data_IF_151559862820
#
_entry.id   IF_151559862820
#
_cell.length_a   1.000
_cell.length_b   1.000
_cell.length_c   1.000
_cell.angle_alpha   90.00
_cell.angle_beta   90.00
_cell.angle_gamma   90.00
#
_symmetry.space_group_name_H-M   'P 1'
#
loop_
_entity.id
_entity.type
_entity.pdbx_description
1 polymer ?
#
# COMPACT_ATOMS: atom_id res chain seq x y z
N UNK A 1 -25.89 -1.39 -20.63
CA UNK A 1 -25.80 -3.04 -20.31
C UNK A 1 -24.26 -3.13 -21.29
N UNK A 2 -23.38 -2.89 -20.96
CA UNK A 2 -21.88 -3.55 -22.04
C UNK A 2 -21.60 -4.48 -20.56
N UNK A 3 -21.34 -6.14 -21.49
CA UNK A 3 -21.17 -7.20 -20.86
C UNK A 3 -19.22 -6.94 -20.71
N UNK A 4 -18.92 -7.58 -19.68
CA UNK A 4 -17.36 -7.38 -19.54
C UNK A 4 -16.59 -8.64 -20.15
N UNK A 5 -15.34 -8.01 -21.13
CA UNK A 5 -14.53 -9.51 -21.52
C UNK A 5 -13.71 -9.41 -20.97
N UNK A 6 -13.78 -10.78 -20.54
CA UNK A 6 -12.66 -11.48 -19.53
C UNK A 6 -11.04 -10.95 -19.93
N UNK A 7 -10.40 -10.11 -18.66
CA UNK A 7 -9.08 -10.04 -18.85
C UNK A 7 -7.88 -11.34 -18.62
N UNK A 8 -7.33 -11.69 -19.40
CA UNK A 8 -6.38 -12.94 -19.06
C UNK A 8 -4.83 -11.97 -18.55
N UNK A 9 -4.74 -12.27 -16.95
CA UNK A 9 -3.62 -11.94 -16.48
C UNK A 9 -2.31 -12.92 -16.67
N UNK A 10 -1.44 -12.56 -17.31
CA UNK A 10 -0.21 -13.44 -17.20
C UNK A 10 0.23 -13.95 -16.20
N UNK A 11 -0.18 -14.68 -15.56
CA UNK A 11 0.03 -15.35 -14.15
C UNK A 11 0.95 -16.66 -14.33
N UNK A 12 2.20 -16.08 -13.84
CA UNK A 12 3.84 -17.04 -13.56
C UNK A 12 3.48 -17.05 -11.52
N UNK A 13 2.55 -17.75 -11.17
CA UNK A 13 3.24 -18.26 -9.48
C UNK A 13 2.03 -19.01 -9.33
N UNK A 14 2.55 -20.23 -9.08
CA UNK A 14 1.33 -21.40 -9.00
C UNK A 14 1.21 -21.04 -7.22
N UNK A 15 -0.44 -20.88 -7.17
CA UNK A 15 -1.87 -21.58 -6.21
C UNK A 15 -2.66 -21.16 -6.29
N UNK A 16 -3.45 -21.51 -6.30
CA UNK A 16 -5.55 -21.87 -6.51
C UNK A 16 -5.59 -20.40 -6.64
N UNK A 17 -5.72 -19.28 -7.55
CA UNK A 17 -6.08 -18.17 -7.73
C UNK A 17 -7.13 -17.70 -7.85
N UNK A 18 -8.44 -18.71 -7.61
CA UNK A 18 -9.99 -17.89 -7.82
C UNK A 18 -10.56 -17.65 -7.06
N UNK A 19 -10.53 -17.46 -5.54
CA UNK A 19 -11.41 -17.43 -4.03
C UNK A 19 -10.09 -16.18 -3.49
N UNK A 20 -9.47 -16.34 -3.56
CA UNK A 20 -8.37 -15.17 -2.74
C UNK A 20 -8.20 -14.43 -3.46
N UNK A 21 -8.30 -13.76 -4.98
CA UNK A 21 -8.26 -12.56 -6.13
C UNK A 21 -10.09 -11.80 -5.74
N UNK A 22 -11.00 -12.52 -5.10
CA UNK A 22 -12.18 -11.99 -5.63
C UNK A 22 -12.85 -11.54 -4.27
N UNK A 23 -12.01 -11.88 -3.10
CA UNK A 23 -12.17 -11.05 -1.55
C UNK A 23 -11.10 -10.70 -1.14
N UNK A 24 -9.78 -10.75 -1.77
CA UNK A 24 -8.40 -9.99 -1.27
C UNK A 24 -7.94 -8.90 -1.63
N UNK A 25 -7.57 -7.98 -0.67
CA UNK A 25 -6.66 -6.79 -1.10
C UNK A 25 -5.85 -7.27 -1.87
N UNK A 26 -5.29 -6.35 -2.74
CA UNK A 26 -4.21 -5.99 -3.72
C UNK A 26 -2.65 -5.41 -2.96
N UNK A 27 -1.82 -6.79 -3.19
CA UNK A 27 -0.31 -6.03 -2.22
C UNK A 27 -0.15 -4.57 -2.05
N UNK A 28 -0.38 -3.61 -3.07
CA UNK A 28 -0.31 -2.59 -3.67
C UNK A 28 -0.13 -2.02 -2.20
N UNK A 29 -1.51 -2.35 -1.54
CA UNK A 29 -1.82 -1.03 -0.61
C UNK A 29 -1.16 -1.16 0.91
N UNK A 30 -0.76 -2.58 1.15
CA UNK A 30 -0.09 -2.53 2.34
C UNK A 30 1.74 -2.33 2.16
N UNK A 31 2.44 -2.54 0.69
CA UNK A 31 3.38 -2.13 0.46
C UNK A 31 3.46 -0.82 0.40
N UNK A 32 2.33 0.13 0.14
CA UNK A 32 2.37 1.47 0.43
C UNK A 32 2.36 2.04 1.44
N UNK A 33 1.49 1.24 2.62
CA UNK A 33 1.64 1.26 3.77
C UNK A 33 2.73 1.76 4.45
N UNK A 34 3.53 0.33 4.22
CA UNK A 34 5.15 -0.04 4.56
C UNK A 34 6.11 1.34 4.34
N UNK A 35 6.02 1.79 3.40
CA UNK A 35 6.58 2.62 2.07
C UNK A 35 6.67 4.06 3.02
N UNK A 36 5.72 4.43 3.58
CA UNK A 36 5.09 5.92 4.46
C UNK A 36 5.30 5.30 5.75
N UNK A 37 5.22 4.12 6.24
CA UNK A 37 5.97 4.10 7.58
C UNK A 37 6.68 4.44 7.45
N UNK A 38 8.34 3.48 6.50
CA UNK A 38 9.44 4.00 6.44
C UNK A 38 10.14 5.30 6.25
N UNK A 39 9.25 6.13 5.61
CA UNK A 39 9.15 7.48 5.47
C UNK A 39 9.02 8.54 6.66
N UNK A 40 7.67 8.15 7.04
CA UNK A 40 7.57 8.85 8.81
C UNK A 40 8.46 8.25 10.08
N UNK A 41 8.82 7.37 10.32
CA UNK A 41 9.07 6.21 11.11
C UNK A 41 10.74 5.35 11.03
N UNK A 42 11.42 6.03 12.24
CA UNK A 42 12.86 5.36 12.22
C UNK A 42 12.58 4.13 12.11
N UNK A 43 13.16 2.75 10.99
CA UNK A 43 13.47 1.59 10.96
C UNK A 43 12.92 0.78 12.28
N UNK A 44 13.35 0.93 13.34
CA UNK A 44 13.07 -0.28 14.79
C UNK A 44 11.55 0.18 14.61
N UNK A 45 10.57 1.39 14.87
CA UNK A 45 9.54 1.34 15.32
C UNK A 45 8.62 0.71 14.06
N UNK A 46 9.03 0.58 13.02
CA UNK A 46 8.37 0.29 11.65
C UNK A 46 8.73 -1.61 12.09
N UNK A 47 9.76 -1.87 11.86
CA UNK A 47 9.88 -3.54 12.51
C UNK A 47 9.49 -3.72 13.77
N UNK A 48 8.81 -3.17 15.02
CA UNK A 48 8.00 -3.55 16.15
C UNK A 48 6.49 -3.29 15.82
N UNK A 49 6.09 -2.83 14.42
CA UNK A 49 4.75 -2.88 14.25
C UNK A 49 5.07 -3.66 13.27
N UNK A 50 5.68 -4.39 12.36
CA UNK A 50 5.59 -5.31 11.47
C UNK A 50 5.56 -6.86 12.15
N UNK A 51 6.32 -6.72 13.38
CA UNK A 51 6.30 -7.84 13.62
C UNK A 51 5.20 -8.36 14.56
N UNK A 52 4.75 -7.51 15.06
CA UNK A 52 3.00 -7.62 15.80
C UNK A 52 1.77 -8.03 14.70
N UNK A 53 2.52 -7.92 13.08
CA UNK A 53 1.23 -8.38 12.19
C UNK A 53 2.01 -9.03 11.12
N UNK A 54 2.77 -10.23 11.36
CA UNK A 54 3.13 -11.26 10.76
C UNK A 54 2.59 -11.74 9.25
N UNK A 55 3.11 -11.72 8.06
CA UNK A 55 2.58 -11.92 7.03
C UNK A 55 1.95 -13.47 7.13
N UNK A 56 0.65 -14.02 6.55
CA UNK A 56 0.32 -14.95 6.86
C UNK A 56 0.56 -16.36 6.20
N UNK A 57 1.50 -16.39 5.18
CA UNK A 57 2.01 -17.05 4.07
C UNK A 57 3.75 -17.39 4.62
N UNK A 58 4.28 -16.15 5.50
CA UNK A 58 5.58 -16.36 5.75
C UNK A 58 5.30 -16.79 7.51
N UNK A 59 6.38 -17.90 7.66
CA UNK A 59 6.86 -18.17 8.79
C UNK A 59 7.19 -16.71 9.76
N UNK A 60 7.06 -16.75 10.78
CA UNK A 60 7.33 -15.06 11.45
C UNK A 60 9.15 -15.19 12.21
N UNK A 61 9.31 -16.26 12.33
CA UNK A 61 11.06 -16.50 12.49
C UNK A 61 11.84 -16.16 11.73
N UNK A 62 11.41 -15.74 10.59
CA UNK A 62 12.18 -14.99 9.32
C UNK A 62 12.16 -13.59 9.30
N UNK A 63 11.97 -12.55 9.77
CA UNK A 63 11.73 -11.48 10.06
C UNK A 63 12.35 -10.69 8.08
N UNK A 64 13.55 -11.05 8.38
CA UNK A 64 14.32 -10.10 7.18
C UNK A 64 13.37 -11.07 6.00
N UNK A 65 12.97 -11.80 5.39
CA UNK A 65 11.57 -12.30 4.61
C UNK A 65 10.36 -11.31 4.39
N UNK A 66 10.16 -11.23 5.57
CA UNK A 66 8.48 -10.81 5.59
C UNK A 66 9.08 -8.74 5.16
N UNK A 67 10.01 -8.27 5.42
CA UNK A 67 10.50 -6.90 5.09
C UNK A 67 10.77 -7.04 3.50
N UNK A 68 11.39 -7.90 3.08
CA UNK A 68 11.44 -8.22 1.80
C UNK A 68 9.89 -8.50 0.74
N UNK A 69 9.78 -8.93 1.39
CA UNK A 69 8.03 -9.27 0.80
C UNK A 69 6.89 -8.19 0.85
N UNK A 70 7.28 -7.60 1.70
CA UNK A 70 6.09 -6.20 2.24
C UNK A 70 6.97 -4.82 1.12
N UNK A 71 8.50 -4.89 0.60
CA UNK A 71 8.77 -4.04 -0.55
C UNK A 71 8.49 -4.95 -1.91
N UNK A 72 8.55 -5.87 -1.98
CA UNK A 72 8.28 -6.70 -3.26
C UNK A 72 6.88 -6.75 -3.65
N UNK A 73 5.85 -6.85 -2.56
CA UNK A 73 4.46 -6.84 -2.93
C UNK A 73 4.49 -7.57 -4.14
N UNK A 74 4.13 -9.31 -3.53
CA UNK A 74 4.48 -10.31 -5.17
C UNK A 74 2.55 -11.03 -4.38
N UNK A 75 2.00 -10.84 -3.49
CA UNK A 75 0.92 -11.37 -3.17
C UNK A 75 -0.05 -10.95 -3.10
N UNK A 76 -1.51 -12.02 -3.18
CA UNK A 76 -2.73 -11.15 -2.48
C UNK A 76 -2.93 -11.34 -1.05
N UNK A 77 -3.14 -10.14 -0.16
CA UNK A 77 -3.73 -10.91 1.36
C UNK A 77 -5.33 -10.93 1.65
N UNK A 78 -5.85 -11.78 2.58
CA UNK A 78 -7.31 -11.35 2.73
C UNK A 78 -7.57 -10.14 3.20
N UNK A 79 -9.06 -9.74 2.96
CA UNK A 79 -9.63 -8.56 3.13
C UNK A 79 -9.28 -8.37 4.96
N UNK A 80 -9.58 -9.38 5.83
CA UNK A 80 -9.57 -9.44 7.17
C UNK A 80 -7.86 -9.33 7.80
N UNK A 81 -6.92 -9.74 7.03
CA UNK A 81 -5.87 -9.27 7.48
C UNK A 81 -5.00 -7.85 7.49
N UNK A 82 -5.29 -7.43 5.90
CA UNK A 82 -4.93 -6.13 5.65
C UNK A 82 -6.06 -5.35 6.43
N UNK A 83 -7.23 -5.15 6.64
CA UNK A 83 -7.86 -4.42 7.64
C UNK A 83 -7.64 -4.50 9.31
N UNK A 84 -7.31 -5.83 9.41
CA UNK A 84 -6.40 -5.65 10.73
C UNK A 84 -5.45 -4.97 10.71
N UNK A 85 -4.39 -4.93 10.41
CA UNK A 85 -3.37 -4.15 9.65
C UNK A 85 -3.46 -2.59 9.84
N UNK A 86 -4.67 -2.14 8.89
CA UNK A 86 -5.10 -0.83 9.03
C UNK A 86 -5.86 -0.20 10.48
N UNK A 87 -6.41 -1.36 11.22
CA UNK A 87 -6.99 -1.28 12.99
C UNK A 87 -5.58 -0.57 13.37
N UNK A 88 -4.35 -1.43 13.51
CA UNK A 88 -3.77 -1.03 14.45
C UNK A 88 -2.87 0.09 14.25
N UNK A 89 -2.70 0.50 12.60
CA UNK A 89 -2.60 1.69 12.53
C UNK A 89 -2.52 3.33 13.37
N UNK A 90 -4.03 3.09 13.71
CA UNK A 90 -4.23 4.23 13.96
C UNK A 90 -3.50 4.46 15.67
N UNK A 91 -3.68 3.87 16.05
CA UNK A 91 -2.62 3.16 17.42
C UNK A 91 -1.59 3.53 17.62
N UNK A 92 -0.91 3.03 16.59
CA UNK A 92 0.50 3.09 16.16
C UNK A 92 0.89 4.45 16.26
N UNK A 93 0.30 5.21 15.50
CA UNK A 93 0.59 7.05 15.04
C UNK A 93 -0.02 8.01 16.43
N UNK A 94 -0.87 7.45 17.06
CA UNK A 94 -1.01 8.19 18.29
C UNK A 94 -0.29 8.53 19.75
N UNK A 95 0.34 6.87 19.34
CA UNK A 95 1.33 6.19 20.53
C UNK A 95 2.78 7.54 19.88
N UNK A 96 2.94 7.49 18.86
CA UNK A 96 4.31 8.06 18.13
C UNK A 96 3.71 9.07 17.84
N UNK A 97 2.49 10.08 18.36
CA UNK A 97 2.39 11.43 18.23
C UNK A 97 2.34 12.21 16.96
N UNK A 98 1.99 11.39 16.21
CA UNK A 98 1.11 11.52 14.93
C UNK A 98 -0.20 11.65 14.74
N UNK A 99 -0.90 12.31 13.88
CA UNK A 99 -2.31 11.85 13.38
C UNK A 99 -2.47 11.45 12.20
N UNK A 100 -3.41 10.59 12.07
CA UNK A 100 -3.89 9.63 11.00
C UNK A 100 -3.60 10.64 9.55
N UNK A 101 -4.40 11.83 9.58
CA UNK A 101 -4.42 12.43 8.81
C UNK A 101 -3.11 12.78 8.12
N UNK A 102 -2.16 13.47 9.15
CA UNK A 102 -0.89 13.83 8.74
C UNK A 102 -0.18 13.12 8.03
N UNK A 103 -0.30 11.94 8.69
CA UNK A 103 0.66 10.47 7.85
C UNK A 103 0.15 10.12 7.01
N UNK A 104 -0.97 10.73 6.09
CA UNK A 104 -2.02 10.46 5.00
C UNK A 104 -0.79 11.06 4.24
N UNK A 105 -1.16 12.45 4.57
CA UNK A 105 -0.55 13.74 3.77
C UNK A 105 0.55 14.03 3.24
N UNK A 106 1.01 13.45 4.62
CA UNK A 106 3.29 13.67 4.51
C UNK A 106 3.87 12.55 4.11
N UNK A 107 3.35 11.26 4.41
CA UNK A 107 4.08 10.02 4.37
C UNK A 107 3.63 8.93 3.02
N UNK A 108 2.53 8.75 3.20
CA UNK A 108 1.79 8.31 1.85
C UNK A 108 1.52 8.96 0.79
N UNK A 109 1.30 9.75 0.10
CA UNK A 109 1.00 10.60 -0.45
C UNK A 109 2.50 11.21 -1.13
N UNK A 110 3.45 11.03 -0.37
CA UNK A 110 5.15 10.97 -0.78
C UNK A 110 5.27 10.11 -2.17
N UNK A 111 4.74 8.60 -1.39
CA UNK A 111 4.70 7.51 -2.30
C UNK A 111 4.19 7.70 -3.76
N UNK A 112 4.55 7.56 -4.91
CA UNK A 112 4.05 7.27 -5.96
C UNK A 112 3.40 8.97 -6.37
N UNK A 113 3.36 10.03 -5.72
CA UNK A 113 2.45 11.53 -5.48
C UNK A 113 1.20 11.07 -4.99
N UNK A 114 0.68 10.13 -4.17
CA UNK A 114 -0.25 9.42 -3.90
C UNK A 114 -1.19 9.06 -4.74
N UNK A 115 -0.65 8.35 -5.83
CA UNK A 115 -1.29 6.96 -6.65
C UNK A 115 -1.27 5.79 -5.75
N UNK A 116 -2.25 5.05 -5.86
CA UNK A 116 -2.09 3.45 -5.10
C UNK A 116 -1.31 2.86 -5.43
N UNK A 117 -0.43 3.21 -6.58
CA UNK A 117 0.51 2.39 -7.54
C UNK A 117 1.29 3.25 -8.28
N UNK A 118 2.42 2.38 -8.74
CA UNK A 118 3.31 2.94 -9.60
C UNK A 118 2.57 3.87 -10.52
N UNK A 119 3.34 5.35 -10.95
CA UNK A 119 2.50 5.74 -12.23
C UNK A 119 2.67 5.18 -13.76
N UNK A 120 3.50 4.05 -13.81
CA UNK A 120 3.34 3.19 -15.15
C UNK A 120 2.57 1.85 -14.77
N UNK A 121 2.29 1.52 -13.37
CA UNK A 121 0.94 0.74 -13.36
C UNK A 121 -0.22 1.15 -13.41
N UNK A 122 -0.38 2.09 -12.98
CA UNK A 122 -1.66 3.53 -13.25
C UNK A 122 -2.15 3.70 -14.54
N UNK A 123 -0.72 3.59 -15.19
CA UNK A 123 -1.36 3.69 -16.98
C UNK A 123 -2.10 2.77 -17.45
N UNK A 124 -1.36 1.56 -17.38
CA UNK A 124 -1.64 0.55 -17.67
C UNK A 124 -3.16 -0.08 -17.42
N UNK A 125 -3.31 0.18 -16.00
CA UNK A 125 -4.83 0.03 -15.71
C UNK A 125 -5.77 1.48 -16.20
N UNK A 126 -5.43 2.39 -16.58
CA UNK A 126 -6.57 3.29 -17.21
C UNK A 126 -6.23 3.20 -18.35
N UNK A 127 -5.87 2.02 -19.10
CA UNK A 127 -5.99 2.13 -20.30
C UNK A 127 -7.28 1.90 -20.94
N UNK A 128 -8.74 1.56 -20.41
CA UNK A 128 -9.92 1.61 -21.20
C UNK A 128 -10.47 2.58 -20.98
N UNK A 129 -9.96 3.81 -19.84
CA UNK A 129 -11.15 4.78 -19.25
C UNK A 129 -9.64 6.31 -19.83
N UNK A 130 -8.89 6.20 -20.23
CA UNK A 130 -7.42 6.95 -20.51
C UNK A 130 -7.98 8.07 -21.52
N UNK A 131 -9.18 7.87 -22.34
CA UNK A 131 -9.35 8.95 -22.89
C UNK A 131 -10.33 9.57 -22.37
N UNK A 132 -11.17 9.51 -21.22
CA UNK A 132 -11.69 9.82 -20.16
C UNK A 132 -10.90 11.26 -19.50
N UNK A 133 -9.43 11.24 -19.62
CA UNK A 133 -8.86 12.30 -19.15
C UNK A 133 -8.70 13.43 -19.94
N UNK A 134 -8.95 13.01 -21.11
CA UNK A 134 -8.42 14.34 -22.32
C UNK A 134 -10.00 15.01 -22.65
N UNK A 135 -11.13 14.23 -22.72
CA UNK A 135 -12.33 14.38 -23.04
C UNK A 135 -12.98 15.42 -21.80
N UNK A 136 -13.30 15.06 -20.69
CA UNK A 136 -14.09 15.47 -19.50
C UNK A 136 -13.67 17.36 -19.64
N UNK A 137 -14.34 18.25 -19.32
CA UNK A 137 -14.16 19.51 -18.66
C UNK A 137 -14.17 19.75 -17.40
N UNK A 138 -14.34 18.93 -16.39
CA UNK A 138 -14.32 18.88 -15.24
C UNK A 138 -13.31 17.87 -14.58
N UNK A 139 -12.40 17.65 -14.70
CA UNK A 139 -11.32 16.27 -14.29
C UNK A 139 -11.54 16.41 -12.81
N UNK A 140 -11.87 17.10 -11.75
CA UNK A 140 -12.05 16.71 -10.42
C UNK A 140 -13.26 16.12 -10.42
N UNK A 141 -14.31 16.17 -10.97
CA UNK A 141 -15.94 15.51 -11.31
C UNK A 141 -15.46 14.19 -11.91
N UNK A 142 -14.47 14.01 -12.75
CA UNK A 142 -14.41 12.48 -13.47
C UNK A 142 -13.55 11.59 -12.39
N UNK A 143 -12.11 12.15 -11.61
CA UNK A 143 -11.52 11.55 -10.62
C UNK A 143 -12.98 10.91 -9.67
N UNK A 144 -13.68 11.82 -9.31
CA UNK A 144 -14.68 11.22 -8.02
C UNK A 144 -15.27 9.85 -9.06
N UNK A 145 -15.68 10.16 -10.49
CA UNK A 145 -16.46 8.86 -11.36
C UNK A 145 -15.74 7.39 -11.25
N UNK A 146 -14.35 8.06 -11.79
CA UNK A 146 -12.94 6.69 -11.49
C UNK A 146 -12.85 5.82 -10.03
N UNK A 147 -13.37 6.43 -9.28
CA UNK A 147 -13.48 5.96 -8.06
C UNK A 147 -13.28 3.88 -7.96
N UNK A 148 -15.11 4.14 -8.20
CA UNK A 148 -14.92 2.58 -8.25
C UNK A 148 -14.02 1.90 -9.32
N UNK A 149 -13.90 2.22 -10.95
CA UNK A 149 -12.85 1.73 -11.41
C UNK A 149 -12.04 1.02 -10.97
N UNK A 150 -10.85 2.08 -10.16
CA UNK A 150 -10.03 1.72 -9.71
C UNK A 150 -10.39 0.66 -8.27
N UNK A 151 -10.96 1.14 -7.04
CA UNK A 151 -11.78 0.19 -6.30
C UNK A 151 -11.91 -1.42 -6.56
N UNK A 152 -12.39 -1.41 -7.86
CA UNK A 152 -12.77 -3.13 -8.52
C UNK A 152 -11.47 -3.97 -9.10
N UNK A 153 -10.03 -2.78 -9.24
CA UNK A 153 -8.92 -3.19 -9.06
C UNK A 153 -8.27 -3.50 -8.08
N UNK A 154 -8.15 -2.62 -7.16
CA UNK A 154 -7.61 -2.87 -5.64
C UNK A 154 -7.99 -3.47 -4.56
N UNK A 155 -9.62 -3.07 -4.71
CA UNK A 155 -10.39 -4.05 -3.37
C UNK A 155 -12.04 -4.45 -4.15
N UNK A 156 -11.57 -5.40 -4.38
CA UNK A 156 -12.34 -5.83 -5.59
C UNK A 156 -14.16 -6.14 -4.78
N UNK A 157 -13.89 -6.55 -3.57
CA UNK A 157 -15.41 -6.66 -2.88
C UNK A 157 -16.12 -5.16 -2.48
N UNK A 158 -15.47 -3.85 -2.94
CA UNK A 158 -15.86 -2.64 -2.74
C UNK A 158 -16.29 -2.06 -3.86
N UNK A 159 -17.58 -1.35 -3.84
CA UNK A 159 -18.16 -0.81 -5.11
C UNK A 159 -18.60 0.79 -4.81
N UNK A 160 -18.49 1.71 -5.72
CA UNK A 160 -18.74 3.03 -4.90
C UNK A 160 -19.77 3.54 -6.44
N UNK A 161 -20.36 4.90 -6.46
CA UNK A 161 -21.47 5.39 -7.09
C UNK A 161 -21.22 6.86 -6.63
N UNK A 162 -21.53 7.56 -7.66
CA UNK A 162 -22.00 9.17 -7.51
C UNK A 162 -22.87 9.35 -7.14
N UNK A 163 -23.59 9.40 -6.43
CA UNK A 163 -24.88 9.35 -5.91
C UNK A 163 -26.07 10.74 -5.62
N UNK A 164 -24.78 11.88 -5.69
CA UNK A 164 -25.08 12.96 -5.89
C UNK A 164 -23.94 13.97 -6.72
N UNK A 165 -24.41 14.68 -7.82
CA UNK A 165 -23.10 15.79 -8.50
C UNK A 165 -24.23 17.11 -8.65
N UNK A 166 -23.92 17.84 -7.70
CA UNK A 166 -24.72 19.58 -8.31
C UNK A 166 -23.44 20.91 -8.24
N UNK A 167 -24.09 21.53 -9.06
CA UNK A 167 -23.09 23.04 -9.03
C UNK A 167 -24.26 24.01 -8.49
N UNK A 168 -23.57 24.78 -7.92
CA UNK A 168 -24.07 25.68 -6.72
C UNK A 168 -23.33 27.08 -6.77
N UNK A 169 -23.21 28.12 -7.48
CA UNK A 169 -22.80 29.42 -8.02
C UNK A 169 -21.49 28.80 -7.92
N UNK A 170 -20.07 29.35 -7.93
CA UNK A 170 -18.85 28.49 -7.94
C UNK A 170 -18.56 27.58 -7.57
N UNK A 171 -19.18 26.56 -7.16
CA UNK A 171 -18.37 25.45 -6.13
C UNK A 171 -19.24 24.13 -6.59
N UNK A 172 -18.78 22.96 -6.70
CA UNK A 172 -19.37 21.82 -7.53
C UNK A 172 -19.37 20.67 -5.53
N UNK A 173 -20.55 20.30 -5.92
CA UNK A 173 -20.73 19.09 -4.72
C UNK A 173 -20.68 17.53 -5.25
N UNK A 174 -19.98 16.87 -5.16
CA UNK A 174 -20.19 15.22 -5.07
C UNK A 174 -20.09 14.83 -3.90
N UNK A 175 -20.98 13.40 -3.93
CA UNK A 175 -21.37 12.70 -2.98
C UNK A 175 -21.44 11.11 -3.54
N UNK A 176 -20.13 9.80 -3.12
CA UNK A 176 -19.82 9.27 -3.30
C UNK A 176 -20.38 8.68 -2.66
N UNK A 177 -21.24 7.28 -2.82
CA UNK A 177 -21.49 6.21 -2.04
C UNK A 177 -20.64 4.96 -1.99
N UNK A 178 -20.11 4.50 -0.88
CA UNK A 178 -19.00 3.27 -1.09
C UNK A 178 -19.84 2.20 -0.19
N UNK A 179 -19.59 1.01 -1.17
CA UNK A 179 -20.29 -0.26 -0.35
C UNK A 179 -19.28 -1.24 -0.37
N UNK A 180 -19.68 -2.34 0.52
CA UNK A 180 -19.24 -3.33 0.18
C UNK A 180 -19.61 -5.09 0.48
N UNK A 181 -19.52 -5.84 -0.08
CA UNK A 181 -19.99 -7.36 -0.09
C UNK A 181 -19.72 -7.90 1.17
N UNK A 182 -20.32 -7.85 1.98
CA UNK A 182 -20.13 -8.92 2.84
C UNK A 182 -20.31 -10.65 2.48
N UNK A 183 -21.01 -10.71 1.60
CA UNK A 183 -21.34 -12.03 1.28
C UNK A 183 -20.05 -12.67 0.79
N UNK A 184 -19.22 -11.91 0.18
CA UNK A 184 -18.05 -12.59 -0.46
C UNK A 184 -16.88 -12.98 0.38
N UNK A 185 -17.14 -12.62 1.73
CA UNK A 185 -15.91 -13.07 2.68
C UNK A 185 -16.40 -14.36 3.28
N UNK A 186 -16.34 -15.99 2.98
CA UNK A 186 -16.42 -17.00 3.69
C UNK A 186 -16.47 -17.19 5.22
N UNK A 187 -17.91 -16.63 5.86
CA UNK A 187 -17.79 -17.16 6.99
C UNK A 187 -17.31 -15.96 8.23
N UNK A 188 -16.81 -14.70 7.56
CA UNK A 188 -16.33 -13.64 8.48
C UNK A 188 -17.38 -12.86 8.54
N UNK A 189 -17.78 -12.25 9.47
CA UNK A 189 -18.70 -10.99 9.80
C UNK A 189 -17.67 -9.86 9.22
N UNK A 190 -17.62 -9.23 8.26
CA UNK A 190 -16.65 -8.10 7.55
C UNK A 190 -17.47 -6.93 8.41
N UNK A 191 -18.62 -6.46 8.93
CA UNK A 191 -19.07 -5.12 9.20
C UNK A 191 -18.26 -5.63 11.15
N UNK A 192 -18.24 -6.57 11.33
CA UNK A 192 -17.36 -5.98 13.19
C UNK A 192 -15.90 -5.90 12.95
N UNK A 193 -15.29 -6.58 12.05
CA UNK A 193 -13.74 -6.32 11.58
C UNK A 193 -13.45 -4.53 11.12
N UNK A 194 -14.45 -4.61 10.31
CA UNK A 194 -14.30 -3.31 9.45
C UNK A 194 -14.90 -1.77 10.51
N UNK A 195 -15.97 -2.20 11.24
CA UNK A 195 -16.25 -1.29 12.26
C UNK A 195 -14.99 -0.56 13.14
N UNK A 196 -14.26 -0.61 13.56
CA UNK A 196 -12.70 -0.38 13.88
C UNK A 196 -11.76 0.49 13.20
N UNK A 197 -12.12 0.41 11.76
CA UNK A 197 -11.58 1.19 10.60
C UNK A 197 -11.86 2.29 10.20
N UNK A 198 -11.66 3.60 10.41
CA UNK A 198 -12.18 4.89 10.23
C UNK A 198 -11.69 5.01 8.34
N UNK A 199 -12.59 3.88 7.76
CA UNK A 199 -12.70 3.95 6.17
C UNK A 199 -13.02 5.36 6.03
N UNK A 200 -14.46 6.02 6.19
CA UNK A 200 -14.18 7.64 6.04
C UNK A 200 -13.26 8.31 5.82
N UNK A 201 -12.24 8.10 6.94
CA UNK A 201 -10.93 9.31 7.16
C UNK A 201 -10.28 8.61 6.02
N UNK A 202 -9.96 7.23 6.02
CA UNK A 202 -8.84 6.71 5.12
C UNK A 202 -9.02 7.32 3.74
N UNK A 203 -10.29 7.12 3.10
CA UNK A 203 -10.78 7.26 2.02
C UNK A 203 -11.30 8.33 1.79
N UNK A 204 -11.19 9.71 2.57
CA UNK A 204 -11.11 11.36 2.49
C UNK A 204 -10.08 11.64 2.35
N UNK A 205 -9.13 11.50 3.38
CA UNK A 205 -7.64 11.72 2.78
C UNK A 205 -6.79 11.39 2.07
N UNK A 206 -6.84 10.08 1.41
CA UNK A 206 -6.21 9.51 -0.16
C UNK A 206 -7.45 10.42 -1.33
N UNK A 207 -8.60 10.22 -1.43
CA UNK A 207 -9.01 11.03 -2.61
C UNK A 207 -9.08 12.65 -2.73
N UNK A 208 -8.88 12.77 -1.27
CA UNK A 208 -8.50 14.70 -1.39
C UNK A 208 -7.60 15.11 -2.17
N UNK A 209 -6.25 14.79 -2.12
CA UNK A 209 -5.31 15.24 -2.85
C UNK A 209 -5.04 14.40 -4.57
N UNK A 210 -5.95 13.20 -4.33
CA UNK A 210 -6.00 12.32 -5.58
C UNK A 210 -5.76 13.49 -7.03
N UNK A 211 -6.37 14.69 -6.99
CA UNK A 211 -6.06 15.63 -8.31
C UNK A 211 -5.07 16.19 -8.29
N UNK A 212 -4.12 16.49 -7.41
CA UNK A 212 -2.95 16.98 -7.58
C UNK A 212 -1.63 15.97 -8.38
N UNK A 213 -1.83 14.59 -8.74
CA UNK A 213 -1.06 13.50 -9.31
C UNK A 213 -1.46 14.12 -10.95
N UNK A 214 -2.83 14.82 -11.23
CA UNK A 214 -2.83 15.26 -12.30
C UNK A 214 -2.66 16.91 -12.26
N UNK A 215 -2.28 17.61 -11.76
CA UNK A 215 -1.88 19.04 -11.52
C UNK A 215 -3.09 20.00 -12.12
N UNK A 216 -3.80 19.22 -11.41
CA UNK A 216 -5.28 20.15 -10.54
C UNK A 216 -5.53 20.13 -9.06
N UNK A 217 -6.38 21.51 -8.59
CA UNK A 217 -6.04 21.76 -7.12
C UNK A 217 -7.04 20.39 -6.53
N UNK A 218 -6.33 19.79 -5.09
CA UNK A 218 -6.78 19.36 -4.30
C UNK A 218 -8.63 19.53 -3.94
N UNK A 219 -9.30 18.37 -3.45
CA UNK A 219 -10.98 18.83 -2.94
C UNK A 219 -10.45 19.69 -1.93
N UNK A 220 -10.94 20.55 -1.50
CA UNK A 220 -11.27 22.47 -0.78
C UNK A 220 -11.93 21.57 0.58
N UNK A 221 -12.75 20.55 0.26
CA UNK A 221 -13.14 20.56 1.76
C UNK A 221 -14.09 19.05 1.41
N UNK A 222 -13.24 18.11 1.57
CA UNK A 222 -13.55 16.33 1.72
C UNK A 222 -14.84 16.83 3.45
N UNK A 223 -16.03 15.83 3.01
CA UNK A 223 -16.55 16.17 4.38
C UNK A 223 -17.44 14.14 4.33
N UNK A 224 -17.69 13.47 6.00
CA UNK A 224 -18.66 12.89 5.68
C UNK A 224 -19.83 13.15 5.78
N UNK A 225 -20.65 12.35 4.76
CA UNK A 225 -22.19 12.43 5.22
C UNK A 225 -22.26 11.29 6.20
N UNK A 226 -22.18 10.02 5.56
CA UNK A 226 -22.48 9.28 6.39
C UNK A 226 -21.48 8.21 6.66
N UNK A 227 -21.71 7.58 7.50
CA UNK A 227 -20.48 6.66 8.12
C UNK A 227 -21.21 5.20 8.39
N UNK A 228 -20.91 3.66 8.56
CA UNK A 228 -21.07 2.74 8.42
C UNK A 228 -20.94 2.42 10.08
N UNK A 229 -20.14 2.53 10.92
CA UNK A 229 -19.72 2.50 12.37
C UNK A 229 -20.98 3.07 13.64
N UNK A 230 -21.11 2.22 14.02
CA UNK A 230 -22.03 2.59 15.20
C UNK A 230 -21.08 3.26 16.27
N UNK A 231 -22.11 4.81 16.74
CA UNK A 231 -21.10 5.46 17.43
C UNK A 231 -20.29 5.22 18.78
N UNK A 232 -21.12 3.86 19.56
CA UNK A 232 -20.60 3.15 20.45
C UNK A 232 -19.11 2.60 19.74
N UNK A 233 -18.83 2.23 18.51
CA UNK A 233 -17.82 1.80 17.92
C UNK A 233 -16.26 2.92 17.88
N UNK A 234 -17.06 4.37 18.17
CA UNK A 234 -15.97 5.33 17.74
C UNK A 234 -15.76 5.74 19.39
N UNK A 235 -16.73 5.95 20.21
CA UNK A 235 -16.72 6.71 21.41
C UNK A 235 -17.05 6.19 22.49
N UNK A 236 -16.61 6.15 23.59
CA UNK A 236 -16.89 5.53 24.80
C UNK A 236 -18.10 6.44 25.87
N UNK A 237 -18.85 5.62 26.48
CA UNK A 237 -19.46 6.55 27.48
C UNK A 237 -20.93 6.46 26.81
N UNK A 238 -21.37 6.30 26.09
CA UNK A 238 -22.88 6.28 25.07
C UNK A 238 -23.44 6.02 25.99
N UNK A 239 -24.74 6.84 26.31
CA UNK A 239 -26.25 6.24 26.62
C UNK A 239 -27.28 6.88 25.66
N UNK A 240 -28.13 6.55 25.64
CA UNK A 240 -29.43 6.18 25.01
C UNK A 240 -30.82 6.60 25.18
N UNK A 241 -31.47 7.86 25.56
CA UNK A 241 -32.93 8.04 25.88
C UNK A 241 -33.56 8.24 24.94
N UNK A 242 -35.18 7.59 24.79
CA UNK A 242 -36.23 8.51 23.74
C UNK A 242 -35.43 8.95 22.47
N UNK A 243 -34.70 8.34 21.82
CA UNK A 243 -34.30 8.47 20.62
C UNK A 243 -33.00 9.48 20.49
N UNK A 244 -32.42 9.63 21.80
CA UNK A 244 -31.84 10.90 22.09
C UNK A 244 -30.01 10.18 22.33
N UNK A 245 -29.49 10.50 21.71
CA UNK A 245 -28.03 9.91 22.21
C UNK A 245 -27.13 11.18 22.83
N UNK A 246 -26.54 10.85 24.00
CA UNK A 246 -25.72 11.28 24.84
C UNK A 246 -24.17 10.38 25.09
N UNK A 247 -23.39 11.35 25.28
CA UNK A 247 -21.69 11.21 25.13
C UNK A 247 -21.28 12.36 26.29
N UNK A 248 -20.98 11.46 27.71
CA UNK A 248 -20.65 12.33 29.03
C UNK A 248 -21.75 13.27 29.47
N UNK A 249 -23.12 12.85 29.38
CA UNK A 249 -24.60 13.40 29.63
C UNK A 249 -24.90 15.01 28.69
N UNK A 250 -23.86 14.86 27.46
CA UNK A 250 -24.15 15.75 26.86
C UNK A 250 -24.80 15.26 25.44
N UNK A 251 -25.68 16.20 25.28
CA UNK A 251 -26.72 15.18 24.05
C UNK A 251 -25.90 15.72 22.71
N UNK A 252 -25.75 14.83 21.41
CA UNK A 252 -24.69 14.68 20.53
C UNK A 252 -25.51 14.17 19.67
N UNK A 253 -26.49 13.00 19.31
CA UNK A 253 -27.54 12.88 18.56
C UNK A 253 -28.33 13.04 18.91
N UNK A 254 -29.58 12.37 17.38
CA UNK A 254 -30.83 12.21 17.29
C UNK A 254 -30.89 10.74 16.27
N UNK A 255 -31.66 10.03 16.86
CA UNK A 255 -32.20 8.88 15.85
C UNK A 255 -33.01 9.66 14.85
N UNK A 256 -33.25 8.82 13.34
CA UNK A 256 -33.62 9.44 12.44
C UNK A 256 -33.78 7.97 11.49
N UNK A 257 -34.45 8.34 10.50
CA UNK A 257 -34.98 7.10 9.45
C UNK A 257 -33.87 7.47 7.97
N UNK A 258 -33.61 6.58 7.52
CA UNK A 258 -32.72 7.15 6.36
C UNK A 258 -33.42 7.66 5.26
N UNK A 259 -34.88 7.59 4.96
CA UNK A 259 -35.06 8.16 4.08
C UNK A 259 -35.41 9.78 4.48
N UNK A 260 -35.60 10.37 6.06
CA UNK A 260 -35.92 11.60 6.32
C UNK A 260 -34.46 12.77 6.17
N UNK A 261 -33.35 11.39 6.59
CA UNK A 261 -32.36 11.78 6.00
C UNK A 261 -31.41 11.77 4.87
N UNK A 262 -31.62 11.41 4.29
CA UNK A 262 -31.31 11.36 2.62
C UNK A 262 -32.38 12.52 2.01
N UNK A 263 -33.57 12.89 2.37
CA UNK A 263 -34.42 13.71 2.07
C UNK A 263 -33.49 15.30 2.33
N UNK A 264 -33.35 15.17 3.61
CA UNK A 264 -32.82 16.52 4.11
C UNK A 264 -31.42 16.76 3.76
N UNK A 265 -30.84 15.97 2.85
CA UNK A 265 -29.89 16.02 2.01
C UNK A 265 -29.85 16.07 0.79
N UNK A 266 -31.00 15.81 0.37
CA UNK A 266 -30.97 15.86 -1.09
C UNK A 266 -30.69 14.71 -1.81
N UNK A 267 -30.48 14.11 -1.16
CA UNK A 267 -29.96 12.70 -1.68
C UNK A 267 -30.66 11.46 -1.91
N UNK A 268 -30.86 10.97 -3.33
CA UNK A 268 -32.01 10.08 -3.78
C UNK A 268 -32.32 8.69 -2.07
N UNK A 269 -33.52 8.88 -1.50
CA UNK A 269 -33.55 7.59 -0.63
C UNK A 269 -33.26 6.15 -0.88
N UNK A 270 -33.23 6.09 -2.67
CA UNK A 270 -33.00 4.72 -2.90
C UNK A 270 -31.47 4.30 -2.72
N UNK A 271 -30.79 5.24 -2.59
CA UNK A 271 -28.86 5.14 -1.62
C UNK A 271 -29.20 3.84 -0.76
N UNK A 272 -30.02 4.16 -0.04
CA UNK A 272 -30.08 3.18 1.43
C UNK A 272 -30.89 2.21 0.66
N UNK A 273 -31.51 1.98 -0.19
CA UNK A 273 -32.70 0.56 -0.24
C UNK A 273 -33.10 -0.39 0.89
N UNK A 274 -34.12 -0.62 1.05
CA UNK A 274 -34.83 -1.44 1.98
C UNK A 274 -34.17 -1.50 3.03
N UNK A 275 -33.45 -0.79 4.03
CA UNK A 275 -32.89 -0.35 4.57
C UNK A 275 -34.07 -0.18 6.13
N UNK A 276 -34.30 -1.37 7.45
CA UNK A 276 -35.35 -0.93 7.97
C UNK A 276 -34.37 0.04 9.32
N UNK A 277 -33.34 0.42 9.25
CA UNK A 277 -32.42 0.22 10.25
C UNK A 277 -32.79 1.61 10.36
N UNK A 278 -32.91 2.29 11.82
CA UNK A 278 -32.56 3.63 11.89
C UNK A 278 -30.87 3.87 12.09
N UNK A 279 -30.71 4.96 11.85
CA UNK A 279 -29.56 5.88 11.81
C UNK A 279 -28.92 7.37 12.77
N UNK A 280 -27.83 7.48 13.41
CA UNK A 280 -28.00 8.60 13.95
C UNK A 280 -27.51 9.75 13.98
N UNK A 281 -28.35 10.97 13.28
CA UNK A 281 -27.79 12.08 12.99
C UNK A 281 -27.14 13.16 13.87
N UNK A 282 -25.82 13.60 13.99
CA UNK A 282 -24.99 14.50 15.10
C UNK A 282 -25.53 15.59 15.07
N UNK A 283 -25.89 16.15 16.03
CA UNK A 283 -26.47 17.67 16.25
C UNK A 283 -24.93 18.75 16.49
N UNK A 284 -23.94 17.84 16.96
CA UNK A 284 -22.87 18.84 17.16
C UNK A 284 -21.64 18.12 16.76
N UNK A 285 -20.44 18.49 16.64
CA UNK A 285 -19.27 17.36 15.84
C UNK A 285 -19.23 17.30 17.91
N UNK A 286 -18.32 16.13 17.49
CA UNK A 286 -17.67 15.57 19.45
C UNK A 286 -15.35 15.46 18.92
N UNK A 287 -15.24 15.98 19.68
CA UNK A 287 -14.18 16.18 19.69
C UNK A 287 -13.55 14.78 20.76
N UNK A 288 -12.24 13.77 20.14
CA UNK A 288 -11.61 12.66 20.50
C UNK A 288 -10.57 13.47 21.13
N UNK A 289 -10.53 13.55 22.78
CA UNK A 289 -8.75 13.83 23.26
C UNK A 289 -7.94 13.16 22.81
N UNK A 290 -7.67 11.68 22.60
CA UNK A 290 -6.94 10.89 22.26
C UNK A 290 -6.40 11.27 20.97
N UNK A 291 -7.12 10.97 20.39
CA UNK A 291 -7.29 11.44 18.98
C UNK A 291 -6.96 12.46 18.55
N UNK A 292 -7.40 13.56 19.14
CA UNK A 292 -6.73 14.98 19.18
C UNK A 292 -7.75 15.45 17.99
N UNK A 293 -8.77 14.86 16.87
CA UNK A 293 -9.59 15.37 16.41
C UNK A 293 -10.88 15.25 16.94
N UNK A 294 -11.87 16.09 15.72
CA UNK A 294 -13.20 15.71 15.24
C UNK A 294 -13.35 14.33 14.84
N UNK A 295 -14.12 13.53 15.68
CA UNK A 295 -14.32 12.22 15.35
C UNK A 295 -15.84 11.81 14.90
N UNK A 296 -16.79 12.63 15.43
CA UNK A 296 -18.39 12.59 15.02
C UNK A 296 -18.64 14.08 14.65
N UNK A 297 -18.89 13.91 13.24
CA UNK A 297 -19.32 14.99 13.05
C UNK A 297 -20.61 15.69 12.76
N UNK A 298 -20.89 16.97 13.01
CA UNK A 298 -22.29 17.73 12.83
C UNK A 298 -23.08 17.29 11.43
N UNK A 299 -24.25 16.67 11.76
CA UNK A 299 -25.05 16.62 10.37
C UNK A 299 -24.66 15.34 9.75
N UNK A 300 -23.66 14.66 10.29
CA UNK A 300 -23.13 12.91 9.54
C UNK A 300 -24.26 12.18 10.36
N UNK A 301 -24.49 11.35 9.55
CA UNK A 301 -25.26 9.65 9.87
C UNK A 301 -24.26 8.93 10.20
N UNK A 302 -24.52 8.14 11.65
CA UNK A 302 -23.89 7.01 11.83
C UNK A 302 -24.74 5.86 12.61
N UNK A 303 -23.89 4.80 12.25
CA UNK A 303 -24.57 2.72 12.34
C UNK A 303 -25.30 3.40 10.39
N UNK A 304 -25.26 3.41 9.92
CA UNK A 304 -25.55 4.03 7.61
C UNK A 304 -24.85 2.56 7.55
N UNK A 305 -26.45 2.47 6.20
CA UNK A 305 -26.23 0.67 5.35
C UNK A 305 -24.99 1.14 4.65
N UNK A 306 -24.43 2.10 4.40
CA UNK A 306 -23.19 2.68 3.02
C UNK A 306 -22.59 3.84 3.92
N UNK A 307 -21.59 3.87 3.52
CA UNK A 307 -20.57 4.98 3.52
C UNK A 307 -20.69 6.23 2.61
N UNK A 308 -20.95 7.86 2.91
CA UNK A 308 -21.15 8.45 2.48
C UNK A 308 -20.42 9.57 2.01
N UNK A 309 -18.94 9.86 1.42
CA UNK A 309 -18.33 10.65 0.91
C UNK A 309 -18.70 12.17 0.23
N UNK A 310 -18.56 13.02 0.83
CA UNK A 310 -18.81 14.10 0.14
C UNK A 310 -17.70 14.75 -0.37
N UNK A 311 -17.36 15.86 -1.21
CA UNK A 311 -16.40 16.82 -1.79
C UNK A 311 -17.22 18.06 -2.06
N UNK A 312 -16.62 19.22 -1.64
CA UNK A 312 -17.01 20.81 -1.99
C UNK A 312 -16.03 21.28 -2.53
N UNK A 313 -15.71 21.32 -3.43
CA UNK A 313 -14.38 21.74 -4.35
C UNK A 313 -15.24 23.07 -5.74
N UNK A 314 -14.02 24.26 -5.77
CA UNK A 314 -14.67 25.00 -6.48
C UNK A 314 -14.85 24.62 -8.04
N UNK A 315 -15.36 25.46 -9.05
CA UNK A 315 -15.57 25.00 -10.65
C UNK A 315 -14.14 25.41 -11.03
N UNK A 316 -13.83 24.45 -11.61
CA UNK A 316 -12.41 23.93 -12.47
C UNK A 316 -12.46 23.62 -13.71
N UNK A 317 -12.86 24.85 -14.44
CA UNK A 317 -12.97 24.28 -15.95
C UNK A 317 -11.60 24.12 -17.20
N UNK A 318 -10.77 24.14 -16.69
CA UNK A 318 -9.71 24.20 -17.38
C UNK A 318 -8.29 22.53 -17.38
N UNK A 319 -9.10 21.94 -17.68
CA UNK A 319 -7.75 20.75 -18.04
C UNK A 319 -6.64 21.11 -18.55
N UNK A 320 -5.37 21.02 -17.97
CA UNK A 320 -3.88 21.48 -18.04
C UNK A 320 -3.28 21.01 -19.01
N UNK A 321 -3.41 21.60 -20.28
CA UNK A 321 -2.14 21.45 -21.20
C UNK A 321 -1.22 20.13 -21.01
N UNK A 322 -0.56 19.79 -19.90
CA UNK A 322 0.11 19.82 -19.40
C UNK A 322 0.17 18.49 -18.31
N UNK A 323 -1.36 18.09 -18.33
CA UNK A 323 -2.21 16.76 -17.09
C UNK A 323 -1.22 15.48 -16.86
N UNK A 324 -0.43 15.42 -17.68
CA UNK A 324 0.85 13.74 -17.25
C UNK A 324 1.68 14.07 -17.36
N UNK A 325 2.19 15.38 -17.59
CA UNK A 325 3.77 15.55 -17.50
C UNK A 325 4.53 14.97 -15.40
N UNK A 326 3.63 15.21 -14.76
CA UNK A 326 4.03 14.38 -13.41
C UNK A 326 4.16 13.04 -13.41
N UNK A 327 3.43 11.99 -14.01
CA UNK A 327 3.56 10.86 -14.07
C UNK A 327 4.22 10.70 -15.38
N UNK A 328 4.64 11.58 -16.27
CA UNK A 328 5.36 10.75 -17.65
C UNK A 328 7.04 10.96 -16.68
N UNK A 329 7.16 12.34 -16.24
CA UNK A 329 8.37 12.52 -15.24
C UNK A 329 8.80 11.26 -14.66
N UNK A 330 7.88 11.15 -13.46
CA UNK A 330 8.09 10.14 -12.47
C UNK A 330 8.22 8.53 -13.38
N UNK A 331 8.11 8.24 -14.59
CA UNK A 331 8.23 7.40 -15.55
C UNK A 331 9.51 7.09 -16.08
N UNK A 332 10.21 8.51 -16.67
CA UNK A 332 11.20 8.57 -17.28
C UNK A 332 12.23 8.96 -16.25
N UNK A 333 11.95 9.04 -15.15
CA UNK A 333 12.64 9.70 -13.87
C UNK A 333 13.16 8.56 -13.55
N UNK A 334 12.47 6.89 -13.18
CA UNK A 334 12.39 5.98 -12.47
C UNK A 334 13.61 5.36 -11.75
N UNK A 335 14.52 6.55 -11.68
CA UNK A 335 15.96 5.96 -10.46
C UNK A 335 15.43 7.37 -9.29
N UNK A 336 13.65 7.05 -9.33
CA UNK A 336 13.21 7.96 -8.42
C UNK A 336 14.25 8.67 -6.85
N UNK A 337 14.26 9.75 -6.66
CA UNK A 337 14.89 9.74 -5.15
C UNK A 337 14.42 9.44 -3.85
N UNK A 338 12.57 9.24 -3.89
CA UNK A 338 11.84 8.93 -3.05
C UNK A 338 12.22 7.42 -2.72
N UNK A 339 11.78 6.87 -3.95
CA UNK A 339 11.58 5.08 -4.01
C UNK A 339 13.53 4.79 -3.85
N UNK A 340 14.34 5.62 -3.96
CA UNK A 340 15.64 5.22 -3.46
C UNK A 340 15.87 5.67 -2.09
N UNK A 341 15.51 6.76 -1.25
CA UNK A 341 15.47 6.76 -0.19
C UNK A 341 14.62 5.39 0.51
N UNK A 342 13.85 5.12 0.14
CA UNK A 342 12.82 3.70 0.47
C UNK A 342 13.56 2.94 0.70
N UNK A 343 14.08 2.48 -0.16
CA UNK A 343 15.14 1.53 -0.83
C UNK A 343 16.05 1.65 0.66
N UNK A 344 16.96 2.47 1.03
CA UNK A 344 17.79 2.81 1.54
C UNK A 344 17.02 2.44 3.08
N UNK A 345 16.20 2.76 3.56
CA UNK A 345 15.34 2.89 4.83
C UNK A 345 15.42 1.37 4.67
N UNK A 346 14.84 0.95 4.21
CA UNK A 346 14.09 -0.89 4.05
C UNK A 346 16.05 -1.57 4.00
N UNK A 347 16.36 -0.94 3.34
CA UNK A 347 17.99 -1.78 3.54
C UNK A 347 18.66 -1.69 5.04
N UNK A 348 18.44 -0.82 5.44
CA UNK A 348 19.14 -0.38 7.15
C UNK A 348 18.16 -1.37 8.06
N UNK A 349 16.44 -1.09 7.91
CA UNK A 349 16.09 -2.19 8.40
C UNK A 349 16.20 -3.65 8.20
N UNK A 350 17.09 -3.95 6.74
CA UNK A 350 17.16 -5.75 6.49
C UNK A 350 18.26 -5.54 7.69
N UNK A 351 19.26 -5.07 7.35
CA UNK A 351 20.44 -4.86 8.08
C UNK A 351 20.13 -5.27 9.99
N UNK A 352 19.02 -4.59 10.28
CA UNK A 352 18.69 -4.73 11.59
C UNK A 352 18.36 -6.06 11.93
N UNK A 353 17.82 -6.87 11.47
CA UNK A 353 17.16 -8.49 11.26
C UNK A 353 17.67 -9.46 10.58
N UNK A 354 18.84 -9.11 9.79
CA UNK A 354 19.49 -10.25 9.31
C UNK A 354 20.47 -10.74 9.89
N UNK A 355 20.98 -10.32 11.10
CA UNK A 355 21.97 -10.89 12.08
C UNK A 355 23.37 -10.68 11.57
N UNK A 356 24.42 -11.72 11.65
CA UNK A 356 25.56 -11.89 10.69
C UNK A 356 25.48 -13.58 10.26
N UNK A 357 25.75 -13.10 8.73
CA UNK A 357 26.23 -14.62 8.10
C UNK A 357 27.57 -14.80 7.87
N UNK A 358 27.85 -16.15 8.34
CA UNK A 358 28.97 -16.77 8.36
C UNK A 358 29.02 -17.72 6.87
N UNK A 359 29.87 -17.30 6.05
CA UNK A 359 30.65 -17.60 4.84
C UNK A 359 31.29 -18.64 4.87
N UNK A 360 31.31 -19.70 4.86
CA UNK A 360 32.81 -20.59 4.77
C UNK A 360 33.01 -21.20 3.20
N UNK A 361 33.82 -21.03 3.25
CA UNK A 361 34.55 -21.62 1.54
C UNK A 361 35.48 -23.23 1.68
N UNK A 362 34.86 -23.83 0.95
CA UNK A 362 35.65 -24.83 0.93
C UNK A 362 36.77 -25.46 -0.48
N UNK A 363 37.63 -25.00 -0.25
CA UNK A 363 39.01 -25.47 -1.50
C UNK A 363 38.83 -26.63 -2.21
N UNK A 364 38.84 -27.61 -1.96
CA UNK A 364 38.64 -29.02 -2.51
C UNK A 364 37.24 -29.64 -2.90
N UNK A 365 36.31 -28.64 -2.78
CA UNK A 365 34.84 -29.03 -2.67
C UNK A 365 34.53 -27.89 -4.17
N UNK A 366 34.87 -27.07 -4.35
CA UNK A 366 34.61 -25.50 -4.19
C UNK A 366 33.30 -24.86 -4.50
N UNK A 367 32.50 -25.43 -2.80
CA UNK A 367 31.57 -24.91 -2.05
C UNK A 367 31.89 -23.65 -1.43
N UNK A 368 30.45 -22.68 -1.43
CA UNK A 368 30.36 -21.90 -0.51
C UNK A 368 29.15 -22.15 0.05
N UNK A 369 29.41 -22.44 1.75
CA UNK A 369 28.64 -22.93 2.64
C UNK A 369 28.38 -21.30 3.76
N UNK A 370 27.08 -21.53 3.87
CA UNK A 370 26.23 -20.29 4.48
C UNK A 370 25.13 -20.54 5.65
N UNK A 371 26.34 -20.08 6.88
CA UNK A 371 26.18 -20.76 8.13
C UNK A 371 25.77 -22.21 8.56
N UNK A 372 26.41 -22.52 7.81
CA UNK A 372 27.40 -24.50 7.77
C UNK A 372 26.62 -25.21 6.91
N UNK A 373 25.49 -24.55 6.00
CA UNK A 373 24.63 -25.48 4.59
C UNK A 373 25.08 -24.94 3.95
N UNK A 374 25.23 -25.90 2.80
CA UNK A 374 25.75 -25.39 1.45
C UNK A 374 24.74 -24.78 1.07
N UNK A 375 25.22 -23.55 0.47
CA UNK A 375 24.96 -22.36 -0.86
C UNK A 375 24.90 -23.10 -1.71
N UNK A 376 26.09 -23.23 -2.76
CA UNK A 376 26.57 -23.10 -4.19
C UNK A 376 27.48 -23.60 -4.15
N UNK A 377 27.98 -24.04 -5.03
CA UNK A 377 29.35 -24.94 -5.63
C UNK A 377 29.89 -24.58 -7.44
N UNK A 378 31.46 -24.63 -7.51
CA UNK A 378 31.87 -24.45 -8.25
C UNK A 378 32.32 -22.66 -8.93
N UNK A 379 32.12 -22.45 -10.32
CA UNK A 379 32.56 -21.20 -10.70
C UNK A 379 31.35 -20.32 -10.18
N UNK A 380 30.35 -20.31 -9.96
CA UNK A 380 29.52 -19.71 -9.18
C UNK A 380 29.74 -18.89 -7.39
N UNK A 381 30.29 -20.10 -6.73
CA UNK A 381 30.86 -20.05 -5.57
C UNK A 381 32.00 -19.47 -5.36
N UNK A 382 33.10 -19.53 -6.38
CA UNK A 382 34.25 -18.74 -6.89
C UNK A 382 33.96 -16.92 -6.39
N UNK A 383 32.95 -16.79 -7.38
CA UNK A 383 32.68 -15.67 -8.15
C UNK A 383 32.61 -14.72 -6.90
N UNK A 384 31.48 -15.30 -5.79
CA UNK A 384 30.82 -15.14 -4.23
C UNK A 384 32.02 -15.22 -3.77
N UNK A 385 32.66 -15.68 -3.28
CA UNK A 385 34.38 -15.38 -2.69
C UNK A 385 34.85 -14.75 -3.19
N UNK A 386 34.99 -14.04 -4.39
CA UNK A 386 36.22 -13.18 -5.02
C UNK A 386 35.26 -11.65 -4.35
N UNK A 387 34.11 -11.89 -4.65
CA UNK A 387 33.50 -10.62 -3.79
C UNK A 387 33.37 -10.09 -2.55
N UNK A 388 33.40 -11.57 -1.82
CA UNK A 388 32.89 -11.19 -0.50
C UNK A 388 34.62 -10.60 0.46
N UNK A 389 35.65 -11.00 -0.23
CA UNK A 389 36.57 -10.57 -0.41
C UNK A 389 36.80 -9.62 -0.28
N UNK A 390 36.94 -9.04 -1.74
CA UNK A 390 36.82 -7.33 -2.21
C UNK A 390 36.14 -6.45 -1.16
N UNK A 391 34.81 -6.86 -0.86
CA UNK A 391 34.18 -6.16 0.10
C UNK A 391 34.26 -6.13 1.60
N UNK A 392 35.10 -7.39 2.21
CA UNK A 392 35.61 -7.41 3.32
C UNK A 392 36.85 -6.74 3.43
N UNK A 393 37.82 -6.65 2.54
CA UNK A 393 39.22 -6.02 2.18
C UNK A 393 38.83 -4.20 2.40
N UNK A 394 37.85 -4.15 0.94
CA UNK A 394 37.92 -2.63 0.81
C UNK A 394 36.90 -1.80 0.75
N UNK A 395 35.50 -2.46 1.56
CA UNK A 395 33.84 -1.71 1.70
C UNK A 395 33.59 -1.80 -0.03
N UNK A 396 34.22 -2.60 -1.09
CA UNK A 396 33.83 -2.13 -2.42
C UNK A 396 32.46 -3.42 -2.83
N UNK A 397 31.43 -2.38 -3.26
CA UNK A 397 30.14 -3.14 -3.68
C UNK A 397 30.32 -3.15 -5.27
N UNK A 398 30.85 -2.46 -5.82
CA UNK A 398 30.37 -2.29 -6.78
C UNK A 398 31.86 -3.03 -8.21
N UNK A 399 31.03 -3.71 -9.73
CA UNK A 399 32.28 -4.92 -9.92
C UNK A 399 31.55 -4.52 -11.52
N UNK A 400 32.62 -5.31 -12.38
CA UNK A 400 32.62 -5.41 -13.92
C UNK A 400 33.14 -6.73 -14.17
N UNK A 401 32.54 -7.26 -15.11
CA UNK A 401 32.60 -8.79 -15.51
C UNK A 401 33.66 -9.01 -15.71
N UNK A 402 34.68 -8.29 -16.62
CA UNK A 402 35.51 -8.60 -16.83
C UNK A 402 36.75 -8.56 -15.99
N UNK A 403 36.73 -8.55 -14.90
CA UNK A 403 37.77 -8.71 -13.24
C UNK A 403 37.12 -10.07 -13.25
N UNK A 404 35.98 -10.77 -13.21
CA UNK A 404 35.97 -12.24 -13.45
C UNK A 404 36.47 -13.59 -14.21
N UNK A 405 35.96 -12.26 -15.65
CA UNK A 405 36.42 -13.39 -16.85
C UNK A 405 37.47 -13.46 -17.14
N UNK A 406 38.60 -12.61 -16.66
CA UNK A 406 40.15 -12.35 -16.67
C UNK A 406 40.71 -13.33 -15.47
N UNK A 407 40.03 -13.89 -14.39
CA UNK A 407 40.93 -14.84 -13.60
C UNK A 407 40.71 -16.03 -13.68
N UNK A 408 41.96 -16.46 -13.93
CA UNK A 408 42.28 -17.54 -14.03
C UNK A 408 41.82 -18.58 -12.84
N UNK A 409 41.42 -18.15 -11.14
CA UNK A 409 41.01 -18.77 -10.37
C UNK A 409 39.49 -19.04 -10.32
N UNK A 410 38.82 -18.57 -11.00
CA UNK A 410 37.45 -18.48 -11.32
C UNK A 410 36.96 -18.85 -12.66
N UNK A 411 37.61 -18.73 -14.16
CA UNK A 411 37.03 -19.27 -15.29
C UNK A 411 38.52 -20.02 -15.76
N UNK A 412 38.31 -21.33 -16.22
CA UNK A 412 39.66 -21.85 -16.50
C UNK A 412 39.65 -21.36 -18.21
N UNK A 413 38.77 -21.18 -19.13
CA UNK A 413 38.44 -21.26 -20.72
C UNK A 413 37.78 -19.70 -20.72
N UNK A 414 38.68 -18.82 -21.33
CA UNK A 414 38.45 -17.68 -21.47
C UNK A 414 37.74 -17.52 -23.01
N UNK A 415 37.72 -18.72 -23.43
CA UNK A 415 36.77 -18.77 -25.01
C UNK A 415 35.88 -19.21 -24.84
N UNK A 416 34.84 -19.60 -23.77
CA UNK A 416 33.85 -19.79 -23.41
C UNK A 416 33.34 -19.86 -21.87
N UNK A 417 33.66 -18.09 -21.41
CA UNK A 417 33.47 -17.87 -20.38
C UNK A 417 31.90 -17.81 -19.60
N UNK A 418 30.59 -18.58 -20.13
CA UNK A 418 29.74 -18.13 -19.52
C UNK A 418 29.00 -17.83 -18.51
N UNK A 419 29.86 -16.64 -18.28
CA UNK A 419 30.03 -15.70 -16.70
C UNK A 419 28.38 -14.97 -16.61
N UNK A 420 27.64 -15.27 -17.69
CA UNK A 420 26.95 -14.40 -17.64
C UNK A 420 25.56 -15.68 -16.92
N UNK A 421 25.78 -16.85 -17.23
CA UNK A 421 24.75 -18.04 -17.03
C UNK A 421 25.29 -18.01 -15.76
N UNK A 422 26.70 -18.31 -15.41
CA UNK A 422 26.82 -18.42 -13.78
C UNK A 422 26.71 -17.49 -12.77
N UNK A 423 26.76 -16.42 -12.95
CA UNK A 423 26.36 -15.21 -12.22
C UNK A 423 24.71 -15.35 -12.12
N UNK A 424 24.20 -15.17 -13.19
CA UNK A 424 22.62 -15.31 -13.07
C UNK A 424 22.53 -16.80 -11.91
N UNK A 425 23.02 -17.67 -12.26
CA UNK A 425 22.49 -18.79 -11.35
C UNK A 425 23.30 -18.38 -10.02
N UNK A 426 24.25 -17.72 -9.82
CA UNK A 426 24.54 -17.10 -8.43
C UNK A 426 23.02 -16.12 -7.49
N UNK A 427 22.70 -15.07 -8.65
CA UNK A 427 21.98 -14.51 -8.10
C UNK A 427 20.30 -15.24 -7.86
N UNK A 428 20.01 -16.09 -9.02
CA UNK A 428 18.77 -16.85 -8.32
C UNK A 428 19.04 -17.92 -7.26
N UNK A 429 20.22 -18.31 -6.69
CA UNK A 429 20.54 -18.95 -5.49
C UNK A 429 20.00 -18.13 -4.27
N UNK A 430 20.47 -16.98 -4.10
CA UNK A 430 20.50 -16.19 -3.39
C UNK A 430 19.38 -15.50 -3.15
N UNK A 431 18.87 -15.58 -3.92
CA UNK A 431 16.95 -14.75 -4.12
C UNK A 431 16.38 -16.56 -3.46
N UNK A 432 16.35 -17.32 -4.58
CA UNK A 432 15.91 -18.57 -3.75
C UNK A 432 15.56 -19.23 -2.34
N UNK A 433 16.83 -18.89 -1.82
CA UNK A 433 17.45 -19.15 -0.35
C UNK A 433 17.52 -18.44 0.22
N UNK A 434 16.33 -17.37 -0.17
CA UNK A 434 16.43 -16.01 0.76
C UNK A 434 17.36 -15.15 1.67
N UNK A 435 18.66 -15.34 0.74
CA UNK A 435 20.10 -14.99 1.62
C UNK A 435 19.93 -13.18 1.71
N UNK A 436 20.55 -12.52 3.07
CA UNK A 436 20.22 -11.58 3.32
C UNK A 436 21.73 -10.69 2.56
N UNK A 437 21.88 -11.46 1.34
CA UNK A 437 23.12 -10.75 0.18
C UNK A 437 22.24 -10.92 -0.77
N UNK A 438 22.49 -9.41 -1.11
CA UNK A 438 22.26 -9.34 -2.82
C UNK A 438 23.13 -9.13 -3.71
N UNK A 439 22.89 -9.68 -5.03
CA UNK A 439 23.67 -8.69 -6.83
C UNK A 439 22.78 -8.93 -7.21
N UNK A 440 22.69 -7.50 -7.79
CA UNK A 440 22.29 -6.70 -8.96
C UNK A 440 22.61 -6.69 -10.41
N UNK A 441 21.94 -6.58 -10.97
CA UNK A 441 22.69 -5.98 -12.52
C UNK A 441 22.36 -4.77 -12.32
N UNK A 442 23.03 -4.12 -13.09
CA UNK A 442 23.48 -2.58 -13.24
C UNK A 442 23.16 -2.33 -14.30
N UNK A 443 24.18 -2.36 -15.18
CA UNK A 443 24.31 -1.83 -16.83
C UNK A 443 25.43 -2.77 -17.65
N UNK A 444 25.45 -2.74 -18.97
CA UNK A 444 26.29 -3.28 -19.42
C UNK A 444 27.44 -4.07 -19.39
N UNK A 445 27.58 -5.21 -18.50
CA UNK A 445 29.24 -5.29 -17.86
C UNK A 445 29.21 -5.46 -16.50
N UNK A 446 28.36 -4.88 -15.81
CA UNK A 446 28.73 -4.32 -14.72
C UNK A 446 27.73 -4.46 -13.48
N UNK A 447 27.71 -4.99 -12.32
CA UNK A 447 26.60 -5.16 -11.06
C UNK A 447 27.36 -5.29 -10.30
N UNK A 448 26.31 -4.77 -8.96
CA UNK A 448 26.37 -4.12 -7.17
C UNK A 448 26.17 -5.35 -6.85
N UNK A 449 27.10 -5.43 -5.42
CA UNK A 449 26.82 -6.44 -4.53
C UNK A 449 26.17 -5.58 -3.01
N UNK A 450 25.07 -5.93 -2.40
CA UNK A 450 24.62 -5.39 -1.12
C UNK A 450 24.86 -6.35 -0.16
N UNK A 451 25.38 -6.20 0.40
CA UNK A 451 25.28 -7.18 1.94
C UNK A 451 24.42 -6.57 3.11
N UNK A 452 23.32 -6.92 2.91
CA UNK A 452 22.20 -6.27 3.74
C UNK A 452 22.34 -7.34 5.12
N UNK A 453 23.47 -7.55 5.54
CA UNK A 453 23.97 -8.15 6.89
C UNK A 453 25.45 -8.17 7.17
N UNK A 454 26.05 -8.57 8.30
CA UNK A 454 27.08 -8.40 8.97
C UNK A 454 27.33 -9.75 8.42
N UNK A 455 28.88 -9.76 7.30
CA UNK A 455 29.54 -11.21 6.81
C UNK A 455 30.60 -11.38 7.63
N UNK A 456 30.93 -12.52 8.27
CA UNK A 456 31.83 -13.52 8.74
C UNK A 456 32.37 -14.22 7.76
N UNK A 457 34.01 -14.51 7.47
CA UNK A 457 34.46 -15.13 6.53
C UNK A 457 35.10 -16.02 6.70
N UNK A 458 34.85 -17.18 6.28
CA UNK A 458 36.43 -18.51 6.82
C UNK A 458 36.42 -18.98 4.93
N UNK A 459 38.05 -19.34 5.01
CA UNK A 459 38.37 -20.42 4.23
C UNK A 459 38.82 -21.86 4.67
N UNK A 460 38.02 -23.11 4.42
CA UNK A 460 38.61 -24.41 4.74
C UNK A 460 38.97 -25.10 3.75
N UNK A 461 39.84 -26.21 3.55
CA UNK A 461 40.66 -27.00 2.75
C UNK A 461 39.80 -27.87 2.04
#
# INVERSE_FOLDING_TARGET
>A
MYTNPGYGYCDNATSSPNHISKSGIRYDILKLLYAGMLLGFTPDKVRQFWKEHPLPQIKPENESHVFKELLQGRSWYSTEYAFSVFNDVEDFLIENGTSFPEFIENSFYRVNQGLPVSPRNWLSMSKPIFKLFFTEPDLRALIVHLINHYLGIFLPIFKSEVVLHTSEDDWNISILSINYDSILCSGVDLNKQMSKVDLGLLFLSIIRKLPECFRVPRYEHPFMVADRREISDIVQNVSIEDNLLYISDRLYAKKTSPDIFCTSKGINSSVFENSNTSVWVMCSDYFCPIRKRVVLHKGCAYGAPKLLLGFRYLKYNASPSNLLDSLIDDIVDFNDRQWSEIKELHNKLIMLVSGTNNFTYNHKNETMQLNGIELIRNVPAKILRKIILIYLETGRTEFYHKEFTKDDSIINDPYQPNFTVRLKRLMTTLETRNTSIEIQKLYKGKFIFNPLCKINYSEID
#
